data_IF_711054360404
#
_entry.id   IF_711054360404
#
_cell.length_a   1.000
_cell.length_b   1.000
_cell.length_c   1.000
_cell.angle_alpha   90.00
_cell.angle_beta   90.00
_cell.angle_gamma   90.00
#
_symmetry.space_group_name_H-M   'P 1'
#
loop_
_entity.id
_entity.type
_entity.pdbx_description
1 polymer ?
#
# COMPACT_ATOMS: atom_id res chain seq x y z
N UNK A 1 -4.60 4.40 -34.99
CA UNK A 1 -5.49 5.54 -36.10
C UNK A 1 -6.27 6.58 -35.39
N UNK A 2 -6.91 5.91 -34.61
CA UNK A 2 -7.64 7.41 -33.72
C UNK A 2 -6.32 8.48 -32.62
N UNK A 3 -5.68 7.79 -32.12
CA UNK A 3 -4.90 7.93 -31.74
C UNK A 3 -3.44 9.00 -32.13
N UNK A 4 -3.59 8.62 -33.68
CA UNK A 4 -2.61 9.52 -33.96
C UNK A 4 -3.32 11.33 -34.50
N UNK A 5 -4.76 10.77 -34.69
CA UNK A 5 -5.66 12.00 -34.97
C UNK A 5 -5.50 12.54 -33.70
N UNK A 6 -5.42 12.48 -32.25
CA UNK A 6 -5.46 13.18 -31.43
C UNK A 6 -4.18 13.31 -31.37
N UNK A 7 -3.10 12.97 -31.42
CA UNK A 7 -1.77 13.80 -31.30
C UNK A 7 -1.68 14.96 -31.80
N UNK A 8 -2.11 14.35 -33.70
CA UNK A 8 -1.70 15.68 -34.32
C UNK A 8 -2.97 16.90 -33.59
N UNK A 9 -3.89 16.26 -33.40
CA UNK A 9 -4.55 17.89 -32.97
C UNK A 9 -4.67 18.31 -31.58
N UNK A 10 -3.53 17.74 -31.01
CA UNK A 10 -3.24 18.15 -29.44
C UNK A 10 -1.74 18.90 -30.02
N UNK A 11 -0.71 18.80 -30.85
CA UNK A 11 0.03 19.49 -31.16
C UNK A 11 -0.13 20.61 -32.33
N UNK A 12 -1.06 20.38 -32.82
CA UNK A 12 -1.98 22.08 -33.30
C UNK A 12 -2.16 22.44 -33.14
N UNK A 13 -3.38 22.67 -32.07
CA UNK A 13 -3.57 23.39 -30.46
C UNK A 13 -2.35 23.77 -30.02
N UNK A 14 -1.50 23.36 -29.61
CA UNK A 14 -0.11 23.39 -28.73
C UNK A 14 -0.67 23.33 -27.48
N UNK A 15 -1.32 22.49 -26.61
CA UNK A 15 -2.29 22.42 -26.00
C UNK A 15 -1.05 21.48 -24.42
N UNK A 16 0.23 21.66 -25.33
CA UNK A 16 1.43 21.75 -24.25
C UNK A 16 1.63 22.82 -23.60
N UNK A 17 1.36 24.22 -24.17
CA UNK A 17 1.69 25.64 -23.52
C UNK A 17 0.37 25.76 -22.77
N UNK A 18 -0.77 24.44 -22.70
CA UNK A 18 -1.53 24.81 -21.47
C UNK A 18 -1.63 24.04 -20.29
N UNK A 19 -0.65 23.04 -20.12
CA UNK A 19 -0.22 22.25 -19.45
C UNK A 19 -0.79 20.45 -19.67
N UNK A 20 -0.93 20.32 -20.71
CA UNK A 20 -1.20 19.15 -21.33
C UNK A 20 0.09 18.70 -21.74
N UNK A 21 0.87 17.14 -21.38
CA UNK A 21 1.61 16.58 -21.32
C UNK A 21 1.21 15.19 -22.52
N UNK A 22 1.85 15.46 -23.64
CA UNK A 22 1.84 14.61 -24.58
C UNK A 22 2.61 13.06 -24.26
N UNK A 23 1.98 12.25 -23.98
CA UNK A 23 2.92 10.94 -23.36
C UNK A 23 2.48 9.77 -25.03
N UNK A 24 3.58 9.10 -24.68
CA UNK A 24 3.38 7.79 -26.66
C UNK A 24 2.15 7.06 -26.40
N UNK A 25 1.15 7.27 -25.28
CA UNK A 25 -0.06 6.44 -25.18
C UNK A 25 -1.29 7.39 -24.67
N UNK A 26 -0.92 8.90 -23.90
CA UNK A 26 -1.99 9.20 -22.75
C UNK A 26 -1.69 10.96 -23.08
N UNK A 27 -2.69 11.38 -22.69
CA UNK A 27 -2.57 12.75 -22.59
C UNK A 27 -2.91 13.16 -20.80
N UNK A 28 -1.85 14.04 -20.72
CA UNK A 28 -1.81 14.23 -18.96
C UNK A 28 -1.80 15.44 -18.54
N UNK A 29 -2.86 16.33 -18.17
CA UNK A 29 -3.40 17.24 -18.00
C UNK A 29 -2.93 17.80 -16.50
N UNK A 30 -2.10 18.57 -16.42
CA UNK A 30 -1.04 18.97 -15.41
C UNK A 30 -1.76 20.52 -14.66
N UNK A 31 -3.11 19.79 -13.83
CA UNK A 31 -3.56 21.20 -12.90
C UNK A 31 -2.25 21.12 -11.73
N UNK A 32 -1.81 22.29 -12.17
CA UNK A 32 -0.55 23.47 -11.28
C UNK A 32 -1.00 22.98 -9.73
N UNK A 33 -2.23 23.68 -9.57
CA UNK A 33 -3.02 24.03 -8.05
C UNK A 33 -3.42 22.43 -7.13
N UNK A 34 -3.66 21.40 -7.97
CA UNK A 34 -3.97 20.42 -7.40
C UNK A 34 -2.22 19.24 -7.19
N UNK A 35 -1.82 19.89 -7.99
CA UNK A 35 -0.14 19.32 -7.64
C UNK A 35 0.56 20.06 -6.49
N UNK A 36 0.26 21.17 -6.21
CA UNK A 36 1.01 21.58 -5.26
C UNK A 36 0.20 21.65 -3.85
N UNK A 37 -1.41 21.01 -3.69
CA UNK A 37 -2.09 20.70 -2.85
C UNK A 37 -1.85 19.45 -2.53
N UNK A 38 -1.56 17.93 -3.38
CA UNK A 38 -0.95 17.11 -2.67
C UNK A 38 0.33 17.20 -2.20
N UNK A 39 1.37 18.21 -2.65
CA UNK A 39 2.78 18.65 -2.46
C UNK A 39 2.64 19.12 -0.87
N UNK A 40 2.06 19.74 -0.76
CA UNK A 40 1.53 20.14 0.35
C UNK A 40 1.30 19.07 1.80
N UNK A 41 0.31 18.44 1.23
CA UNK A 41 -0.36 17.37 2.12
C UNK A 41 1.01 16.18 2.21
N UNK A 42 1.48 16.19 1.54
CA UNK A 42 2.31 15.03 1.20
C UNK A 42 3.73 15.49 1.99
N UNK A 43 4.07 16.61 2.10
CA UNK A 43 4.82 17.06 2.96
C UNK A 43 4.56 16.93 4.54
N UNK A 44 3.44 17.18 4.47
CA UNK A 44 2.87 17.40 5.73
C UNK A 44 2.58 16.05 6.71
N UNK A 45 2.38 14.76 5.58
CA UNK A 45 1.91 13.61 6.15
C UNK A 45 3.21 12.80 6.06
N UNK A 46 3.88 13.04 5.27
CA UNK A 46 5.79 12.18 4.68
C UNK A 46 6.21 12.03 6.26
N UNK A 47 6.32 12.60 7.52
CA UNK A 47 6.62 12.00 8.82
C UNK A 47 6.12 10.77 9.17
N UNK A 48 5.18 11.43 9.37
CA UNK A 48 3.61 9.82 9.85
C UNK A 48 3.74 9.00 9.02
N UNK A 49 3.94 8.86 7.55
CA UNK A 49 4.46 7.63 6.89
C UNK A 49 5.60 6.81 7.09
N UNK A 50 6.26 7.64 7.49
CA UNK A 50 8.21 7.29 7.76
C UNK A 50 7.59 5.91 8.87
N UNK A 51 7.18 6.75 10.13
CA UNK A 51 7.28 6.91 11.53
C UNK A 51 6.34 5.09 11.27
N UNK A 52 5.28 5.24 10.66
CA UNK A 52 4.03 3.90 10.27
C UNK A 52 4.86 2.96 9.51
N UNK A 53 5.91 3.28 8.48
CA UNK A 53 6.33 2.21 8.10
C UNK A 53 7.45 1.67 8.95
N UNK A 54 8.43 2.17 9.91
CA UNK A 54 9.18 2.05 11.03
C UNK A 54 8.32 0.93 11.99
N UNK A 55 7.37 1.36 12.31
CA UNK A 55 6.21 0.36 13.95
C UNK A 55 5.71 -0.35 13.20
N UNK A 56 5.16 -0.36 11.66
CA UNK A 56 4.82 -1.93 11.02
C UNK A 56 5.97 -3.28 10.73
N UNK A 57 7.16 -2.71 10.60
CA UNK A 57 8.15 -3.63 10.24
C UNK A 57 8.58 -4.24 11.35
N UNK A 58 8.53 -3.18 12.79
CA UNK A 58 8.71 -3.86 14.65
C UNK A 58 7.35 -4.68 14.88
N UNK A 59 6.29 -4.34 14.46
CA UNK A 59 5.31 -5.36 14.97
C UNK A 59 5.06 -6.56 13.89
N UNK A 60 5.71 -6.81 12.70
CA UNK A 60 5.64 -7.81 11.67
C UNK A 60 6.70 -8.86 13.12
N UNK A 61 7.79 -8.24 13.45
CA UNK A 61 8.85 -9.09 14.32
C UNK A 61 8.26 -9.80 14.88
N UNK A 62 7.53 -8.83 16.06
CA UNK A 62 7.04 -9.21 17.33
C UNK A 62 5.87 -10.19 16.88
N UNK A 63 5.15 -10.30 15.85
CA UNK A 63 4.09 -10.78 14.93
C UNK A 63 4.50 -12.03 14.72
N UNK A 64 5.62 -12.33 14.42
CA UNK A 64 6.76 -13.44 14.33
C UNK A 64 6.90 -14.08 15.11
N UNK A 65 7.61 -13.48 16.27
CA UNK A 65 8.15 -13.98 17.57
C UNK A 65 6.66 -15.04 18.98
N UNK A 66 5.57 -13.58 18.43
CA UNK A 66 4.48 -14.55 19.42
C UNK A 66 3.88 -15.85 18.64
N UNK A 67 4.18 -15.78 17.26
CA UNK A 67 3.48 -16.58 16.57
C UNK A 67 4.20 -18.55 16.78
N UNK A 68 5.63 -17.94 16.31
CA UNK A 68 7.28 -18.97 17.04
C UNK A 68 6.33 -19.60 18.63
N UNK A 69 6.28 -19.09 19.29
CA UNK A 69 6.39 -19.10 20.76
C UNK A 69 4.57 -19.88 20.64
N UNK A 70 3.49 -19.27 20.13
CA UNK A 70 2.08 -20.04 20.18
C UNK A 70 2.33 -20.93 19.50
N UNK A 71 2.88 -21.85 18.60
CA UNK A 71 3.38 -22.67 17.74
C UNK A 71 4.19 -23.98 19.23
N UNK A 72 5.34 -23.47 19.28
CA UNK A 72 5.88 -24.51 20.36
C UNK A 72 5.06 -24.67 21.72
N UNK A 73 4.00 -24.19 22.02
CA UNK A 73 3.50 -23.92 23.25
C UNK A 73 2.11 -24.68 22.86
N UNK A 74 1.43 -24.76 21.33
CA UNK A 74 0.79 -25.81 21.44
C UNK A 74 1.45 -27.16 21.15
N UNK A 75 2.52 -27.38 20.58
CA UNK A 75 3.22 -28.79 20.00
C UNK A 75 3.40 -29.50 21.50
N UNK A 76 4.01 -28.36 22.51
CA UNK A 76 4.09 -28.86 23.71
C UNK A 76 3.24 -29.78 24.38
N UNK A 77 1.67 -29.12 24.56
CA UNK A 77 0.52 -29.50 24.84
C UNK A 77 -0.16 -30.54 24.33
N UNK A 78 0.12 -30.53 22.48
CA UNK A 78 0.09 -32.39 22.19
C UNK A 78 0.42 -33.15 22.31
N UNK A 79 2.13 -32.98 22.83
CA UNK A 79 2.35 -34.49 23.34
C UNK A 79 2.37 -34.78 24.32
N UNK A 80 1.58 -33.70 25.36
CA UNK A 80 1.75 -34.06 26.86
C UNK A 80 0.48 -34.43 26.95
N UNK A 81 0.21 -36.02 27.64
CA UNK A 81 -1.03 -36.77 27.83
C UNK A 81 -1.50 -35.74 28.74
N UNK A 82 -3.07 -35.71 28.08
CA UNK A 82 -3.85 -34.81 29.50
C UNK A 82 -4.07 -35.56 30.86
N UNK A 83 -3.33 -35.14 31.61
CA UNK A 83 -3.76 -35.42 33.31
C UNK A 83 -5.11 -35.19 33.54
N UNK A 84 -6.05 -34.76 32.87
CA UNK A 84 -7.42 -34.25 33.24
C UNK A 84 -8.42 -34.82 32.33
N UNK A 85 -9.13 -35.13 32.48
CA UNK A 85 -10.62 -35.57 31.26
C UNK A 85 -10.70 -34.28 30.69
N UNK A 86 -10.43 -34.15 29.25
CA UNK A 86 -10.94 -32.83 28.26
C UNK A 86 -12.54 -33.41 28.31
N UNK A 87 -13.82 -33.08 28.71
CA UNK A 87 -15.17 -33.59 27.80
C UNK A 87 -15.08 -32.53 26.60
N UNK A 88 -15.10 -33.43 25.66
CA UNK A 88 -15.53 -33.15 24.11
C UNK A 88 -16.95 -32.99 24.08
N UNK A 89 -17.44 -31.52 24.51
CA UNK A 89 -18.86 -31.20 24.02
C UNK A 89 -19.08 -31.36 22.66
N UNK A 90 -20.05 -32.44 22.25
CA UNK A 90 -20.32 -32.70 21.27
C UNK A 90 -21.33 -31.79 20.77
N UNK A 91 -21.50 -30.68 19.69
CA UNK A 91 -22.42 -29.81 19.42
C UNK A 91 -22.47 -29.92 18.02
#
# INVERSE_FOLDING_TARGET
>A
MAWVVVVVAAKGLKLERYGVEIKAYSLVYKNKQVQSVLTKILGRTRRGIRVFADVSVIAGFIMMGFAFWFLLDNVSKFFIAPTDFSELTVL
#
